data_IF_313797057788
#
_entry.id   IF_313797057788
#
_cell.length_a   1.000
_cell.length_b   1.000
_cell.length_c   1.000
_cell.angle_alpha   90.00
_cell.angle_beta   90.00
_cell.angle_gamma   90.00
#
_symmetry.space_group_name_H-M   'P 1'
#
loop_
_entity.id
_entity.type
_entity.pdbx_description
1 polymer ?
#
# COMPACT_ATOMS: atom_id res chain seq x y z
N UNK A 1 18.85 40.06 21.05
CA UNK A 1 17.96 39.10 20.70
C UNK A 1 18.48 38.28 19.69
N UNK A 2 18.73 36.84 20.48
CA UNK A 2 19.24 35.69 19.54
C UNK A 2 17.87 34.68 19.01
N UNK A 3 17.73 34.87 17.73
CA UNK A 3 16.81 34.02 17.19
C UNK A 3 17.25 32.72 17.38
N UNK A 4 16.59 31.67 18.04
CA UNK A 4 16.72 29.97 18.18
C UNK A 4 16.37 29.79 16.91
N UNK A 5 17.03 28.97 16.28
CA UNK A 5 16.47 28.09 14.90
C UNK A 5 15.32 26.88 15.22
N UNK A 6 14.41 26.97 14.66
CA UNK A 6 13.88 25.72 14.26
C UNK A 6 14.82 24.94 13.55
N UNK A 7 15.01 24.35 13.87
CA UNK A 7 15.68 23.09 12.96
C UNK A 7 15.10 22.02 13.20
N UNK A 8 13.94 22.12 12.14
CA UNK A 8 12.63 21.55 11.76
C UNK A 8 13.47 19.99 11.63
N UNK A 9 13.28 19.14 12.49
CA UNK A 9 13.55 17.55 13.04
C UNK A 9 12.48 17.10 11.09
N UNK A 10 13.84 17.00 10.01
CA UNK A 10 13.17 16.57 9.00
C UNK A 10 12.94 15.12 8.78
N UNK A 11 11.98 14.83 8.78
CA UNK A 11 11.26 12.95 8.67
C UNK A 11 12.80 12.34 7.91
N UNK A 12 13.76 11.91 8.74
CA UNK A 12 14.68 11.41 7.74
C UNK A 12 13.94 10.06 7.35
N UNK A 13 14.48 10.53 6.14
CA UNK A 13 14.11 8.88 5.07
C UNK A 13 15.04 7.40 5.76
N UNK A 14 14.05 6.55 6.20
CA UNK A 14 14.20 5.39 6.51
C UNK A 14 14.93 4.58 5.27
N UNK A 15 16.14 4.68 4.76
CA UNK A 15 16.78 3.64 3.94
C UNK A 15 16.33 2.19 4.01
N UNK A 16 15.57 1.39 3.16
CA UNK A 16 15.06 -0.06 3.67
C UNK A 16 16.65 -0.89 2.91
N UNK A 17 17.12 -1.80 4.02
CA UNK A 17 18.15 -2.84 2.92
C UNK A 17 18.04 -3.27 1.71
N UNK A 18 18.82 -3.47 0.74
CA UNK A 18 18.92 -4.00 -0.60
C UNK A 18 18.13 -5.10 -0.42
N UNK A 19 18.70 -6.56 0.42
CA UNK A 19 17.33 -7.08 0.39
C UNK A 19 16.40 -7.33 1.62
N UNK A 20 14.85 -7.28 0.98
CA UNK A 20 14.03 -7.21 1.63
C UNK A 20 13.21 -8.36 1.80
N UNK A 21 12.01 -8.71 2.30
CA UNK A 21 10.99 -9.94 2.85
C UNK A 21 9.80 -9.26 2.13
N UNK A 22 9.15 -9.88 1.45
CA UNK A 22 8.12 -9.76 1.15
C UNK A 22 6.84 -10.45 0.72
N UNK A 23 6.00 -10.14 0.86
CA UNK A 23 4.77 -10.89 0.42
C UNK A 23 3.98 -10.50 -0.89
N UNK A 24 3.74 -11.54 -2.17
CA UNK A 24 2.98 -11.45 -2.88
C UNK A 24 1.35 -12.12 -2.59
N UNK A 25 0.82 -10.83 -3.16
CA UNK A 25 -0.56 -11.52 -3.27
C UNK A 25 -1.18 -11.48 -4.47
N UNK A 26 -1.91 -12.18 -5.05
CA UNK A 26 -2.82 -12.40 -6.50
C UNK A 26 -3.74 -11.80 -6.04
N UNK A 27 -4.47 -10.70 -6.96
CA UNK A 27 -5.65 -10.95 -6.68
C UNK A 27 -6.63 -10.51 -7.84
N UNK A 28 -7.88 -10.41 -7.97
CA UNK A 28 -9.04 -10.10 -8.74
C UNK A 28 -10.18 -9.28 -8.51
N UNK A 29 -10.62 -8.45 -9.32
CA UNK A 29 -11.87 -7.16 -8.82
C UNK A 29 -12.79 -7.08 -10.11
N UNK A 30 -13.38 -8.03 -10.32
CA UNK A 30 -14.65 -7.95 -11.73
C UNK A 30 -13.65 -9.19 -13.04
N UNK A 31 -13.05 -8.30 -13.87
CA UNK A 31 -12.51 -9.15 -14.87
C UNK A 31 -10.38 -8.44 -14.77
N UNK A 32 -10.72 -7.75 -13.81
CA UNK A 32 -9.39 -6.78 -13.72
C UNK A 32 -8.41 -7.78 -12.87
N UNK A 33 -7.32 -8.47 -13.28
CA UNK A 33 -6.49 -9.17 -12.35
C UNK A 33 -5.05 -8.30 -12.37
N UNK A 34 -4.31 -9.34 -11.07
CA UNK A 34 -2.66 -8.94 -11.19
C UNK A 34 -2.24 -9.20 -9.58
N UNK A 35 -1.33 -8.41 -9.08
CA UNK A 35 -0.18 -8.84 -8.06
C UNK A 35 -0.32 -7.63 -7.19
N UNK A 36 0.02 -8.19 -5.88
CA UNK A 36 0.33 -6.73 -4.91
C UNK A 36 1.49 -7.06 -4.30
N UNK A 37 2.71 -6.68 -4.16
CA UNK A 37 3.98 -7.24 -3.42
C UNK A 37 4.32 -6.17 -2.69
N UNK A 38 4.18 -6.63 -1.33
CA UNK A 38 4.42 -5.96 -0.15
C UNK A 38 6.00 -5.92 0.15
N UNK A 39 6.64 -5.34 0.59
CA UNK A 39 7.78 -5.57 1.61
C UNK A 39 7.90 -4.89 2.91
N UNK A 40 8.12 -5.50 3.62
CA UNK A 40 7.95 -5.67 5.32
C UNK A 40 9.29 -5.52 5.92
N UNK A 41 9.42 -4.47 6.77
CA UNK A 41 10.12 -4.67 8.50
C UNK A 41 9.80 -4.53 9.75
N UNK A 42 9.70 -5.46 10.08
CA UNK A 42 9.67 -5.72 11.49
C UNK A 42 8.04 -5.74 11.46
N UNK A 43 7.05 -6.44 10.61
CA UNK A 43 5.69 -6.86 10.26
C UNK A 43 4.99 -5.28 10.21
N UNK A 44 5.71 -4.21 9.47
CA UNK A 44 4.92 -3.17 8.83
C UNK A 44 5.79 -3.00 7.72
N UNK A 45 4.37 -2.36 6.92
CA UNK A 45 4.45 -2.41 5.51
C UNK A 45 5.46 -1.34 5.03
N UNK A 46 6.69 -1.36 4.36
CA UNK A 46 7.51 0.12 3.73
C UNK A 46 7.35 -0.08 2.58
N UNK A 47 6.81 0.05 1.91
CA UNK A 47 6.63 -0.37 0.20
C UNK A 47 5.69 -1.48 -0.39
N UNK A 48 5.37 -0.78 -1.15
CA UNK A 48 4.58 -1.79 -1.77
C UNK A 48 4.58 -1.34 -3.57
N UNK A 49 4.16 -2.59 -4.75
CA UNK A 49 4.40 -2.81 -5.84
C UNK A 49 2.94 -3.82 -6.23
N UNK A 50 2.39 -2.85 -7.27
CA UNK A 50 1.21 -3.98 -7.83
C UNK A 50 1.50 -4.17 -9.42
N UNK A 51 1.31 -4.96 -9.94
CA UNK A 51 1.11 -5.49 -11.46
C UNK A 51 -0.10 -5.76 -11.29
N UNK A 52 -0.50 -5.10 -12.98
CA UNK A 52 -2.14 -5.85 -13.41
C UNK A 52 -1.51 -5.99 -14.56
N UNK A 53 -2.70 -7.15 -14.60
CA UNK A 53 -2.45 -8.02 -16.26
C UNK A 53 -3.36 -6.53 -17.15
N UNK A 54 -2.86 -6.60 -18.30
CA UNK A 54 -3.37 -5.78 -19.20
C UNK A 54 -4.52 -4.29 -18.94
N UNK A 55 -3.91 -3.60 -18.45
CA UNK A 55 -4.49 -2.52 -17.27
C UNK A 55 -4.26 -1.59 -19.02
N UNK A 56 -5.14 -0.63 -18.64
CA UNK A 56 -5.12 0.53 -19.61
C UNK A 56 -4.12 1.71 -19.17
N UNK A 57 -3.16 2.48 -19.79
CA UNK A 57 -1.92 2.82 -19.62
C UNK A 57 -2.27 4.37 -18.32
N UNK A 58 -3.35 4.93 -18.34
CA UNK A 58 -3.78 5.71 -17.08
C UNK A 58 -4.03 4.82 -15.91
N UNK A 59 -4.54 3.97 -15.53
CA UNK A 59 -5.02 2.99 -14.39
C UNK A 59 -3.68 2.59 -13.99
N UNK A 60 -2.71 1.63 -15.09
CA UNK A 60 -1.44 1.28 -14.66
C UNK A 60 -0.71 2.85 -13.81
N UNK A 61 -0.44 3.98 -14.81
CA UNK A 61 0.17 5.12 -14.25
C UNK A 61 -0.33 5.31 -12.90
N UNK A 62 -1.56 5.56 -12.55
CA UNK A 62 -2.01 5.81 -11.50
C UNK A 62 -2.09 4.95 -10.07
N UNK A 63 -1.56 4.01 -10.00
CA UNK A 63 -1.46 2.81 -9.41
C UNK A 63 -0.28 3.01 -9.18
N UNK A 64 0.53 3.09 -9.70
CA UNK A 64 1.83 3.13 -9.75
C UNK A 64 2.50 4.63 -9.21
N UNK A 65 1.77 5.25 -9.78
CA UNK A 65 1.82 6.75 -8.69
C UNK A 65 2.03 6.41 -7.37
N UNK A 66 0.40 5.98 -7.03
CA UNK A 66 0.10 5.61 -5.67
C UNK A 66 0.63 4.77 -4.93
N UNK A 67 1.39 3.76 -5.52
CA UNK A 67 2.32 3.03 -4.99
C UNK A 67 3.36 3.58 -4.85
N UNK A 68 4.23 4.37 -5.39
CA UNK A 68 5.37 5.00 -5.14
C UNK A 68 5.25 6.29 -4.45
N UNK A 69 4.19 7.18 -4.67
CA UNK A 69 3.84 8.13 -3.47
C UNK A 69 4.00 7.40 -1.76
N UNK A 70 2.66 6.84 -1.24
CA UNK A 70 2.35 5.59 -0.22
C UNK A 70 3.93 5.06 -0.10
N UNK A 71 4.29 4.22 -0.89
CA UNK A 71 5.93 3.63 -0.23
C UNK A 71 6.84 4.71 0.25
N UNK A 72 7.09 6.15 -0.21
CA UNK A 72 8.19 6.81 -0.11
C UNK A 72 7.32 7.86 1.34
N UNK A 73 6.29 7.85 1.49
CA UNK A 73 5.37 8.21 2.88
C UNK A 73 5.71 7.38 4.23
N UNK A 74 5.66 5.64 3.49
CA UNK A 74 5.55 4.80 4.87
C UNK A 74 7.39 5.10 5.22
N UNK A 75 8.28 4.73 4.10
CA UNK A 75 9.65 5.15 4.30
C UNK A 75 10.43 6.14 5.53
N UNK A 76 9.21 7.63 5.24
CA UNK A 76 9.18 8.70 6.34
C UNK A 76 8.59 8.59 7.26
N UNK A 77 7.89 7.41 8.05
CA UNK A 77 7.43 7.05 8.88
C UNK A 77 6.21 7.25 9.18
N UNK A 78 5.34 7.46 8.22
CA UNK A 78 3.68 7.66 8.32
C UNK A 78 3.25 6.01 8.48
N UNK A 79 2.27 5.89 9.01
CA UNK A 79 2.16 4.78 8.99
C UNK A 79 1.27 4.54 8.30
N UNK A 80 0.95 3.08 7.40
CA UNK A 80 -0.09 2.29 7.11
C UNK A 80 -1.54 3.01 6.95
N UNK A 81 -2.03 2.85 8.61
CA UNK A 81 -3.13 2.85 8.75
C UNK A 81 -3.74 4.44 8.13
N UNK A 82 -2.74 5.45 8.52
CA UNK A 82 -3.11 7.16 8.59
C UNK A 82 -3.43 7.18 6.53
N UNK A 83 -2.94 6.47 5.97
CA UNK A 83 -2.75 6.72 4.20
C UNK A 83 -3.95 5.40 4.04
N UNK A 84 -3.95 4.57 4.29
CA UNK A 84 -4.92 3.42 4.32
C UNK A 84 -6.36 3.92 4.49
N UNK A 85 -7.09 4.71 5.57
CA UNK A 85 -8.06 5.51 5.96
C UNK A 85 -8.50 6.86 4.62
N UNK A 86 -7.66 7.12 3.46
CA UNK A 86 -8.06 7.87 2.61
C UNK A 86 -8.06 7.43 1.82
N UNK A 87 -7.55 6.11 1.13
CA UNK A 87 -8.19 5.28 -0.03
C UNK A 87 -9.01 4.14 0.34
N UNK A 88 -9.29 3.53 1.44
CA UNK A 88 -10.57 2.57 1.68
C UNK A 88 -11.79 3.47 1.55
N UNK A 89 -12.33 2.68 1.25
CA UNK A 89 -13.85 3.34 0.18
C UNK A 89 -13.78 4.11 -0.86
N UNK A 90 -12.85 4.64 -1.51
CA UNK A 90 -12.60 5.38 -2.88
C UNK A 90 -13.56 4.88 -3.78
N UNK A 91 -14.35 5.20 -4.82
CA UNK A 91 -14.85 4.51 -5.76
C UNK A 91 -14.38 4.85 -7.35
N UNK A 92 -14.26 4.20 -8.13
CA UNK A 92 -13.78 4.04 -9.34
C UNK A 92 -13.65 2.84 -10.13
N UNK A 93 -14.24 2.48 -11.26
CA UNK A 93 -13.90 1.35 -11.96
C UNK A 93 -12.44 1.41 -12.56
N UNK A 94 -12.11 -0.36 -11.86
CA UNK A 94 -12.65 -1.48 -12.27
C UNK A 94 -13.64 -1.62 -10.33
N UNK A 95 -14.42 -1.88 -10.57
CA UNK A 95 -15.40 -2.08 -9.11
C UNK A 95 -16.45 -3.36 -9.44
N UNK A 96 -15.74 -4.34 -8.02
CA UNK A 96 -16.77 -5.75 -8.58
C UNK A 96 -16.45 -6.90 -7.61
N UNK A 97 -16.76 -7.81 -7.32
CA UNK A 97 -16.24 -8.76 -6.59
C UNK A 97 -15.01 -9.36 -6.87
N UNK A 98 -14.43 -10.12 -5.87
CA UNK A 98 -12.82 -10.32 -5.59
C UNK A 98 -12.95 -11.85 -5.37
N UNK A 99 -11.85 -12.30 -5.62
CA UNK A 99 -10.98 -13.55 -5.39
C UNK A 99 -10.61 -14.15 -3.83
N UNK A 100 -10.96 -12.12 -3.03
CA UNK A 100 -10.32 -12.23 -1.77
C UNK A 100 -11.21 -12.65 -0.89
N UNK A 101 -11.64 -13.80 0.07
CA UNK A 101 -12.89 -14.11 1.01
C UNK A 101 -13.32 -12.71 1.84
N UNK A 102 -11.83 -12.24 2.82
CA UNK A 102 -11.95 -11.30 3.42
C UNK A 102 -11.95 -10.24 3.02
N UNK A 103 -12.38 -9.88 1.56
CA UNK A 103 -12.57 -8.59 0.82
C UNK A 103 -13.54 -9.38 -0.37
N UNK A 104 -14.71 -9.71 -0.02
CA UNK A 104 -15.34 -10.37 -1.09
C UNK A 104 -16.12 -9.00 -2.11
N UNK A 105 -15.81 -7.92 -1.91
CA UNK A 105 -16.57 -6.85 -2.95
C UNK A 105 -15.52 -5.49 -2.54
N UNK A 106 -14.93 -4.88 -3.46
CA UNK A 106 -13.96 -3.82 -3.53
C UNK A 106 -14.46 -2.66 -4.70
N UNK A 107 -14.43 -1.22 -4.23
CA UNK A 107 -15.11 -0.56 -4.90
C UNK A 107 -14.59 0.53 -5.82
N UNK A 108 -13.27 -0.32 -5.54
CA UNK A 108 -12.12 0.37 -6.88
C UNK A 108 -10.56 -0.44 -6.38
N UNK A 109 -10.03 -0.38 -7.56
CA UNK A 109 -8.72 -0.98 -7.30
C UNK A 109 -7.67 -1.15 -6.02
N UNK A 110 -7.68 0.87 -5.33
CA UNK A 110 -7.40 1.39 -4.56
C UNK A 110 -8.02 1.23 -2.89
N UNK A 111 -9.61 0.74 -3.40
CA UNK A 111 -9.93 0.65 -2.14
C UNK A 111 -9.64 -0.86 -1.75
N UNK A 112 -9.29 -1.77 -2.47
CA UNK A 112 -8.90 -3.07 -2.39
C UNK A 112 -7.66 -3.33 -2.03
N UNK A 113 -6.46 -2.46 -2.67
CA UNK A 113 -4.79 -2.95 -2.40
C UNK A 113 -4.67 -1.83 -0.75
N UNK A 114 -5.79 -1.01 -0.39
CA UNK A 114 -5.45 -0.80 1.50
C UNK A 114 -6.24 -1.50 2.05
N UNK A 115 -7.12 -2.04 1.76
CA UNK A 115 -7.83 -3.24 2.59
C UNK A 115 -7.03 -4.34 2.74
N UNK A 116 -6.66 -4.66 1.42
CA UNK A 116 -5.59 -5.78 1.89
C UNK A 116 -4.57 -5.73 2.73
N UNK A 117 -3.69 -4.40 2.12
CA UNK A 117 -2.52 -3.84 3.23
C UNK A 117 -2.52 -3.90 4.65
N UNK A 118 -3.38 -3.27 4.57
CA UNK A 118 -3.93 -3.39 6.33
C UNK A 118 -4.54 -4.67 6.53
N UNK A 119 -4.90 -5.57 6.36
CA UNK A 119 -5.03 -6.76 6.92
C UNK A 119 -3.71 -7.29 6.32
N UNK A 120 -2.77 -7.76 5.79
CA UNK A 120 -1.02 -7.59 5.89
C UNK A 120 -0.73 -7.45 7.10
N UNK A 121 -0.80 -6.36 7.37
CA UNK A 121 0.08 -5.80 8.89
C UNK A 121 -0.64 -6.67 10.12
N UNK A 122 -1.81 -6.50 9.82
CA UNK A 122 -3.01 -6.93 10.82
C UNK A 122 -2.70 -8.16 11.45
N UNK A 123 -2.24 -9.27 10.50
CA UNK A 123 -1.88 -10.44 10.10
C UNK A 123 -0.16 -10.41 10.82
N UNK A 124 0.48 -10.14 10.22
CA UNK A 124 2.19 -9.93 10.50
C UNK A 124 2.64 -9.45 12.44
N UNK A 125 1.78 -8.12 12.68
CA UNK A 125 2.18 -7.99 13.92
C UNK A 125 1.47 -8.89 15.14
N UNK A 126 0.58 -9.38 14.75
CA UNK A 126 -0.27 -10.61 15.76
C UNK A 126 0.67 -11.94 15.74
N UNK A 127 2.34 -11.98 15.32
CA UNK A 127 2.83 -13.38 15.25
C UNK A 127 1.94 -14.44 14.70
N UNK A 128 3.12 -15.66 14.50
CA UNK A 128 2.20 -17.06 14.18
C UNK A 128 1.45 -17.15 15.64
N UNK A 129 0.24 -17.96 15.67
CA UNK A 129 -0.24 -18.15 16.83
C UNK A 129 0.27 -19.66 16.81
#
# INVERSE_FOLDING_TARGET
>A
MSGGEHEQDQPQRRRLPTERTGVTHAFSIGDMHGTITANLEDGEVREFFVDVDKPGDTLRGLIDAVAICTSVALQHGIELEVLATKFIGSRFEPAGFTSNPDIPRATSPLDYIFRWLRQLEARKRKGPR
#
